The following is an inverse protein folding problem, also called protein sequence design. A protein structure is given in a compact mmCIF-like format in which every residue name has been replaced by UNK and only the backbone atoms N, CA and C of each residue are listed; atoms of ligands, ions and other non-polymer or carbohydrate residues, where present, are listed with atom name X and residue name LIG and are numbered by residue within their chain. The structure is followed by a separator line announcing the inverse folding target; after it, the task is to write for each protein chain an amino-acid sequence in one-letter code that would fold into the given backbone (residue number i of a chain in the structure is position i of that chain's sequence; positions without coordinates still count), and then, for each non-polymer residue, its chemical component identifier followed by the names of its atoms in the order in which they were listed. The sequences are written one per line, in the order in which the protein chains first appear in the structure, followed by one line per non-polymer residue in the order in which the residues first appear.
data_IF_765626192882
#
_entry.id   IF_765626192882
#
_cell.length_a   1.000
_cell.length_b   1.000
_cell.length_c   1.000
_cell.angle_alpha   90.00
_cell.angle_beta   90.00
_cell.angle_gamma   90.00
#
_symmetry.space_group_name_H-M   'P 1'
#
loop_
_entity.id
_entity.type
_entity.pdbx_description
1 polymer ?
#
# COMPACT_ATOMS: atom_id res chain seq x y z
N UNK A 1 48.16 -4.91 -27.95
CA UNK A 1 46.61 -3.89 -28.87
C UNK A 1 45.76 -4.36 -28.03
N UNK A 2 45.23 -3.65 -26.83
CA UNK A 2 44.45 -3.94 -26.19
C UNK A 2 43.31 -2.82 -26.68
N UNK A 3 42.40 -3.80 -26.80
CA UNK A 3 40.68 -3.43 -27.50
C UNK A 3 39.96 -2.65 -26.08
N UNK A 4 39.69 -1.57 -26.20
CA UNK A 4 38.91 -1.26 -25.06
C UNK A 4 37.30 -0.96 -25.67
N UNK A 5 36.39 -1.58 -24.62
CA UNK A 5 35.32 -1.70 -24.73
C UNK A 5 34.40 -0.93 -23.58
N UNK A 6 33.30 -0.31 -23.93
CA UNK A 6 32.62 1.06 -23.36
C UNK A 6 31.30 0.79 -22.50
N UNK A 7 31.84 0.95 -20.96
CA UNK A 7 31.09 1.29 -20.10
C UNK A 7 30.01 2.54 -20.34
N UNK A 8 28.53 2.02 -20.27
CA UNK A 8 27.71 3.23 -19.78
C UNK A 8 27.44 3.95 -18.83
N UNK A 9 27.62 4.81 -19.04
CA UNK A 9 27.78 6.17 -18.29
C UNK A 9 26.42 6.25 -16.99
N UNK A 10 26.89 6.64 -15.74
CA UNK A 10 26.39 6.62 -14.83
C UNK A 10 25.56 8.09 -14.98
N UNK A 11 24.33 8.73 -14.59
CA UNK A 11 23.74 9.51 -14.77
C UNK A 11 24.17 10.63 -13.33
N UNK A 12 24.55 11.89 -13.62
CA UNK A 12 25.01 12.69 -12.27
C UNK A 12 24.04 12.96 -11.64
N UNK A 13 24.47 13.01 -10.72
CA UNK A 13 23.35 13.62 -9.55
C UNK A 13 23.36 15.14 -9.48
N UNK A 14 22.38 15.76 -9.44
CA UNK A 14 22.13 17.28 -9.83
C UNK A 14 22.57 17.89 -8.32
N UNK A 15 23.86 18.49 -8.69
CA UNK A 15 24.85 19.29 -7.67
C UNK A 15 24.12 19.85 -6.59
N UNK A 16 25.19 20.38 -5.47
CA UNK A 16 24.52 21.58 -4.05
C UNK A 16 24.01 22.72 -5.00
N UNK A 17 22.79 23.47 -4.24
CA UNK A 17 22.47 24.68 -3.73
C UNK A 17 23.32 25.64 -3.89
N UNK A 18 23.63 26.36 -4.81
CA UNK A 18 24.60 27.67 -5.09
C UNK A 18 23.84 28.88 -4.32
N UNK A 19 23.34 29.36 -3.59
CA UNK A 19 23.00 30.89 -3.09
C UNK A 19 23.88 32.03 -3.20
N UNK A 20 23.75 33.13 -3.50
CA UNK A 20 24.77 34.31 -3.70
C UNK A 20 24.82 34.47 -2.23
N UNK A 21 25.85 34.71 -1.80
CA UNK A 21 26.52 35.52 -0.31
C UNK A 21 25.95 36.56 0.71
N UNK A 22 25.75 36.40 1.52
CA UNK A 22 25.47 37.82 2.55
C UNK A 22 26.61 38.39 2.39
N UNK A 23 26.63 40.05 2.22
CA UNK A 23 27.75 40.96 2.89
C UNK A 23 27.46 41.22 4.39
N UNK A 24 28.78 40.70 5.40
CA UNK A 24 28.47 41.12 6.86
C UNK A 24 28.87 42.52 6.79
N UNK A 25 27.87 42.63 7.99
CA UNK A 25 28.05 44.02 8.10
C UNK A 25 29.41 45.33 8.79
N UNK A 26 29.55 46.69 9.36
CA UNK A 26 30.34 47.27 8.99
C UNK A 26 31.28 47.68 10.25
N UNK A 27 32.89 48.15 10.22
CA UNK A 27 33.60 48.44 10.70
C UNK A 27 33.49 49.87 11.06
N UNK A 28 34.10 50.74 12.15
CA UNK A 28 34.22 51.36 12.57
C UNK A 28 35.54 52.01 12.55
N UNK A 29 35.66 53.50 11.99
CA UNK A 29 37.56 53.69 12.18
C UNK A 29 37.85 55.52 11.49
N UNK A 30 37.02 56.50 12.50
CA UNK A 30 38.20 57.12 12.69
C UNK A 30 38.39 58.55 12.00
N UNK A 31 37.92 59.97 12.12
CA UNK A 31 39.08 60.93 11.91
C UNK A 31 39.15 62.21 10.59
N UNK A 32 38.69 63.14 10.95
CA UNK A 32 39.11 64.69 11.29
C UNK A 32 40.14 65.24 9.99
N UNK A 33 39.73 66.02 9.35
CA UNK A 33 40.81 67.44 8.79
C UNK A 33 39.62 68.29 8.39
N UNK A 34 40.42 69.52 8.41
CA UNK A 34 39.68 70.97 8.16
C UNK A 34 40.28 71.44 7.03
N UNK A 35 38.88 71.93 6.62
CA UNK A 35 39.01 73.00 5.54
C UNK A 35 40.25 73.88 4.59
N UNK A 36 39.85 74.30 2.97
CA UNK A 36 40.05 75.00 2.97
C UNK A 36 39.14 75.43 1.30
N UNK A 37 38.46 76.68 1.49
CA UNK A 37 37.74 77.35 0.48
C UNK A 37 38.53 77.45 -1.03
N UNK A 38 38.13 76.96 -1.73
CA UNK A 38 38.84 78.14 -3.25
C UNK A 38 37.33 78.03 -4.17
N UNK A 39 36.94 79.33 -4.86
CA UNK A 39 35.78 79.65 -5.38
C UNK A 39 35.87 79.15 -6.86
N UNK A 40 35.53 78.22 -8.04
CA UNK A 40 35.68 79.17 -9.22
C UNK A 40 34.05 77.89 -10.03
N UNK A 41 33.91 78.10 -11.37
CA UNK A 41 32.15 78.33 -11.75
C UNK A 41 31.88 76.95 -12.32
N UNK A 42 30.63 76.79 -12.67
CA UNK A 42 30.03 75.28 -12.64
C UNK A 42 30.53 74.75 -14.36
N UNK A 43 30.95 73.72 -14.03
CA UNK A 43 30.62 72.32 -15.11
C UNK A 43 29.91 71.74 -15.37
N UNK A 44 29.19 71.47 -16.11
CA UNK A 44 27.71 70.49 -16.36
C UNK A 44 27.72 69.66 -15.93
N UNK A 45 26.56 68.75 -15.08
CA UNK A 45 26.55 67.63 -14.24
C UNK A 45 26.23 66.38 -15.54
N UNK A 46 27.57 65.48 -15.65
CA UNK A 46 27.70 65.04 -16.56
C UNK A 46 26.91 63.68 -16.14
N UNK A 47 25.48 63.06 -16.54
CA UNK A 47 24.71 62.18 -16.13
C UNK A 47 25.03 61.03 -15.32
N UNK A 48 24.89 60.46 -14.14
CA UNK A 48 25.46 59.47 -13.07
C UNK A 48 24.87 58.31 -13.80
N UNK A 49 25.92 57.04 -14.05
CA UNK A 49 25.00 56.13 -14.07
C UNK A 49 23.86 55.18 -13.36
N UNK A 50 23.31 54.90 -14.15
CA UNK A 50 21.90 54.53 -14.38
C UNK A 50 21.69 53.24 -13.64
N UNK A 51 21.83 53.48 -12.68
CA UNK A 51 21.85 51.98 -11.90
C UNK A 51 20.98 51.25 -11.95
N UNK A 52 21.08 50.39 -13.00
CA UNK A 52 20.09 48.87 -13.55
C UNK A 52 19.11 49.06 -12.68
N UNK A 53 18.11 48.79 -12.61
CA UNK A 53 17.13 48.24 -11.59
C UNK A 53 17.47 46.80 -11.25
N UNK A 54 18.14 46.61 -9.99
CA UNK A 54 18.36 45.30 -9.63
C UNK A 54 17.02 44.58 -9.83
N UNK A 55 16.29 43.42 -10.34
CA UNK A 55 15.14 42.95 -10.00
C UNK A 55 15.05 42.30 -9.06
N UNK A 56 14.22 42.85 -8.38
CA UNK A 56 14.06 42.01 -7.24
C UNK A 56 13.66 40.41 -7.10
N UNK A 57 14.40 39.97 -5.92
CA UNK A 57 14.25 38.60 -5.76
C UNK A 57 12.89 37.81 -6.43
N UNK A 58 13.15 37.33 -7.49
CA UNK A 58 12.03 36.88 -8.18
C UNK A 58 11.02 36.25 -7.16
N UNK A 59 10.01 36.10 -7.39
CA UNK A 59 8.84 35.41 -6.38
C UNK A 59 9.41 33.84 -6.57
N UNK A 60 9.48 33.28 -5.36
CA UNK A 60 10.38 32.04 -5.33
C UNK A 60 8.85 30.98 -5.51
N UNK A 61 7.84 31.35 -5.49
CA UNK A 61 6.47 30.56 -5.40
C UNK A 61 6.29 30.46 -7.03
N UNK A 62 6.79 31.34 -7.64
CA UNK A 62 6.04 31.86 -9.21
C UNK A 62 7.14 30.76 -10.01
N UNK A 63 8.84 30.74 -9.35
CA UNK A 63 9.77 29.89 -10.06
C UNK A 63 9.67 28.40 -9.80
N UNK A 64 8.69 28.19 -8.71
CA UNK A 64 8.34 26.53 -8.66
C UNK A 64 7.02 26.46 -9.06
N UNK A 65 6.36 27.11 -9.60
CA UNK A 65 4.87 27.17 -10.02
C UNK A 65 5.55 26.63 -11.39
N UNK A 66 6.53 27.58 -12.17
CA UNK A 66 6.62 27.03 -13.48
C UNK A 66 7.44 25.77 -13.91
N UNK A 67 7.91 25.25 -12.58
CA UNK A 67 9.11 23.64 -12.72
C UNK A 67 7.94 22.97 -12.44
N UNK A 68 6.77 22.80 -11.66
CA UNK A 68 5.86 22.10 -11.27
C UNK A 68 4.45 22.55 -12.25
N UNK A 69 4.46 22.96 -12.81
CA UNK A 69 3.38 23.37 -13.97
C UNK A 69 2.60 22.52 -14.29
N UNK A 70 3.07 21.46 -14.91
CA UNK A 70 1.89 19.95 -15.40
C UNK A 70 1.22 19.60 -13.66
N UNK A 71 1.49 19.47 -12.88
CA UNK A 71 1.13 19.47 -11.57
C UNK A 71 0.34 20.69 -10.83
N UNK A 72 0.07 21.86 -11.35
CA UNK A 72 -0.89 22.93 -10.83
C UNK A 72 -1.65 23.01 -11.94
N UNK A 73 -1.48 22.85 -13.33
CA UNK A 73 -2.42 22.97 -14.46
C UNK A 73 -3.75 21.78 -14.27
N UNK A 74 -3.31 20.71 -13.72
CA UNK A 74 -3.90 19.38 -13.37
C UNK A 74 -4.91 18.80 -12.10
N UNK A 75 -4.19 19.94 -11.55
CA UNK A 75 -4.84 19.72 -10.05
C UNK A 75 -6.07 20.37 -9.90
N UNK A 76 -6.67 19.24 -9.23
CA UNK A 76 -8.43 19.77 -8.98
C UNK A 76 -8.65 20.39 -7.50
N UNK A 77 -7.66 20.10 -6.37
CA UNK A 77 -7.76 20.54 -5.46
C UNK A 77 -6.44 21.04 -4.85
N UNK A 78 -6.41 22.12 -3.69
CA UNK A 78 -4.79 22.17 -3.28
C UNK A 78 -4.26 21.01 -2.73
N UNK A 79 -5.24 20.22 -2.53
CA UNK A 79 -3.96 18.66 -1.78
C UNK A 79 -3.47 17.63 -2.93
N UNK A 80 -3.84 17.49 -4.10
CA UNK A 80 -3.20 16.87 -5.00
C UNK A 80 -1.63 17.80 -5.46
N UNK A 81 -1.82 19.04 -5.39
CA UNK A 81 -0.58 19.89 -5.42
C UNK A 81 0.30 19.61 -4.36
N UNK A 82 -0.27 19.96 -3.03
CA UNK A 82 0.59 19.30 -1.62
C UNK A 82 1.47 17.48 -2.06
N UNK A 83 0.06 17.02 -2.38
CA UNK A 83 0.42 15.96 -2.88
C UNK A 83 1.83 15.54 -3.76
N UNK A 84 1.50 16.08 -4.93
CA UNK A 84 2.61 16.09 -5.76
C UNK A 84 3.94 16.97 -5.47
N UNK A 85 4.12 17.95 -4.38
CA UNK A 85 4.92 18.50 -4.05
C UNK A 85 6.06 17.51 -3.13
N UNK A 86 5.19 16.75 -2.28
CA UNK A 86 5.76 15.73 -1.29
C UNK A 86 5.96 14.66 -2.41
N UNK A 87 5.47 14.08 -3.29
CA UNK A 87 6.28 13.02 -4.57
C UNK A 87 7.56 13.78 -5.27
N UNK A 88 7.83 15.14 -5.22
CA UNK A 88 8.69 15.46 -6.00
C UNK A 88 9.79 16.11 -4.73
N UNK A 89 10.13 15.43 -3.01
CA UNK A 89 10.93 15.60 -2.32
C UNK A 89 10.42 16.85 -1.31
N UNK A 90 9.84 17.80 -2.00
CA UNK A 90 8.85 18.94 -1.03
C UNK A 90 8.22 18.38 0.56
N UNK A 91 9.27 18.93 1.45
CA UNK A 91 8.83 18.89 2.70
C UNK A 91 8.51 19.90 3.61
N UNK A 92 7.75 20.48 4.78
CA UNK A 92 7.85 21.23 5.64
C UNK A 92 8.65 22.01 5.55
N UNK A 93 9.83 21.63 6.21
CA UNK A 93 10.94 22.14 6.42
C UNK A 93 11.55 22.87 4.75
N UNK A 94 11.36 22.62 3.88
CA UNK A 94 11.87 23.11 2.27
C UNK A 94 10.35 23.98 1.89
N UNK A 95 9.39 23.91 2.38
CA UNK A 95 8.17 24.78 2.16
C UNK A 95 8.85 26.18 2.80
N UNK A 96 9.72 26.10 4.26
CA UNK A 96 9.98 27.57 5.19
C UNK A 96 10.31 28.11 4.32
N UNK A 97 11.31 27.80 3.18
CA UNK A 97 11.82 28.30 2.15
C UNK A 97 11.79 29.25 1.52
N UNK A 98 10.33 29.16 0.99
CA UNK A 98 9.13 29.75 0.06
C UNK A 98 8.42 30.49 1.13
N UNK A 99 8.58 30.94 2.50
CA UNK A 99 7.79 31.64 2.97
C UNK A 99 6.48 31.30 3.71
N UNK A 100 6.33 29.44 3.31
CA UNK A 100 5.12 29.54 3.91
C UNK A 100 5.52 28.24 5.06
N UNK A 101 4.21 28.10 6.20
CA UNK A 101 4.78 27.28 7.35
C UNK A 101 4.73 25.48 7.13
N UNK A 102 3.86 25.24 6.27
CA UNK A 102 3.46 23.94 6.02
C UNK A 102 4.06 23.96 3.86
N UNK A 103 4.16 22.47 3.45
CA UNK A 103 3.54 22.57 2.38
C UNK A 103 2.31 22.56 1.92
N UNK A 104 0.99 22.13 2.90
CA UNK A 104 -0.60 22.48 2.74
C UNK A 104 -0.60 23.78 2.38
N UNK A 105 0.09 24.93 3.23
CA UNK A 105 0.09 26.31 2.80
C UNK A 105 0.30 27.07 1.64
N UNK A 106 2.03 25.94 0.84
CA UNK A 106 2.48 26.39 -0.15
C UNK A 106 1.47 26.14 -1.34
N UNK A 107 0.93 24.50 -1.10
CA UNK A 107 0.06 24.25 -2.28
C UNK A 107 -1.39 25.25 -2.08
N UNK A 108 -1.93 25.73 -1.62
CA UNK A 108 -2.83 26.56 -0.99
C UNK A 108 -2.70 27.28 -1.55
N UNK A 109 -1.35 28.49 -1.25
CA UNK A 109 -0.79 29.49 -2.30
C UNK A 109 -0.74 29.38 -3.71
N UNK A 110 -0.24 28.35 -4.00
CA UNK A 110 0.01 27.63 -5.55
C UNK A 110 -1.32 27.33 -6.25
N UNK A 111 -2.41 27.12 -5.44
CA UNK A 111 -3.36 26.79 -5.98
C UNK A 111 -4.03 28.08 -6.37
N UNK A 112 -4.24 28.78 -5.23
CA UNK A 112 -4.72 29.97 -5.51
C UNK A 112 -4.67 31.14 -6.85
N UNK A 113 -3.20 31.21 -6.74
CA UNK A 113 -2.40 31.76 -7.79
C UNK A 113 -2.81 31.30 -9.27
N UNK A 114 -3.29 30.12 -9.49
CA UNK A 114 -3.21 29.79 -11.30
C UNK A 114 -5.12 29.91 -11.13
N UNK A 115 -4.95 31.11 -12.75
CA UNK A 115 -6.01 31.22 -12.84
C UNK A 115 -6.99 30.79 -13.07
N UNK A 116 -8.22 29.99 -12.66
CA UNK A 116 -8.57 29.18 -12.91
C UNK A 116 -10.29 30.09 -13.44
N UNK A 117 -11.44 29.51 -14.31
CA UNK A 117 -12.18 30.15 -14.29
C UNK A 117 -13.54 30.29 -13.41
N UNK A 118 -13.40 31.46 -13.02
CA UNK A 118 -14.61 31.07 -11.95
C UNK A 118 -15.87 31.37 -12.33
N UNK A 119 -16.28 30.39 -13.20
CA UNK A 119 -17.54 30.28 -13.08
C UNK A 119 -18.19 28.59 -13.73
N UNK A 120 -18.48 27.58 -12.74
CA UNK A 120 -19.47 27.21 -13.20
C UNK A 120 -19.19 26.69 -11.02
N UNK A 121 -20.87 27.06 -9.91
CA UNK A 121 -20.73 26.56 -9.48
C UNK A 121 -21.06 25.16 -9.49
N UNK A 122 -19.91 24.35 -9.10
CA UNK A 122 -19.87 22.49 -9.49
C UNK A 122 -21.31 22.26 -8.69
N UNK A 123 -22.54 22.22 -9.06
CA UNK A 123 -23.28 21.66 -7.86
C UNK A 123 -22.45 20.27 -7.48
N UNK A 124 -22.69 21.01 -5.92
CA UNK A 124 -22.11 19.33 -4.98
C UNK A 124 -23.80 18.90 -5.03
N UNK A 125 -23.90 17.49 -5.75
CA UNK A 125 -25.08 17.10 -6.02
C UNK A 125 -24.58 16.42 -5.08
N UNK A 126 -24.41 16.47 -3.69
CA UNK A 126 -24.85 15.41 -2.58
C UNK A 126 -25.97 14.79 -2.94
N UNK A 127 -25.52 13.79 -4.05
CA UNK A 127 -26.26 12.26 -4.04
C UNK A 127 -26.45 11.68 -3.12
N UNK A 128 -27.42 12.20 -1.80
CA UNK A 128 -28.22 12.01 -1.11
C UNK A 128 -29.08 10.76 -0.98
N UNK A 129 -28.57 9.68 -1.93
CA UNK A 129 -28.91 8.35 -1.82
C UNK A 129 -27.87 7.66 -1.15
N UNK A 130 -28.52 6.82 -0.29
CA UNK A 130 -27.12 5.91 0.86
C UNK A 130 -27.15 4.64 -0.21
N UNK A 131 -27.64 4.69 -1.36
CA UNK A 131 -27.62 3.15 -2.34
C UNK A 131 -26.45 2.89 -2.62
N UNK A 132 -25.07 4.09 -2.54
CA UNK A 132 -23.91 3.58 -3.15
C UNK A 132 -23.20 2.23 -1.86
N UNK A 133 -23.31 2.42 -0.39
CA UNK A 133 -22.89 2.05 0.13
C UNK A 133 -23.42 0.28 0.68
N UNK A 134 -24.57 0.16 0.79
CA UNK A 134 -25.47 -0.85 0.19
C UNK A 134 -24.79 -1.66 -1.23
N UNK A 135 -25.00 -1.30 -1.92
CA UNK A 135 -24.63 -2.04 -3.75
C UNK A 135 -23.18 -2.55 -3.56
N UNK A 136 -22.46 -1.85 -2.68
CA UNK A 136 -21.19 -2.63 -2.68
C UNK A 136 -20.64 -3.49 -1.35
N UNK A 137 -21.82 -3.39 -0.13
CA UNK A 137 -21.51 -3.74 1.30
C UNK A 137 -22.16 -5.62 0.56
N UNK A 138 -23.42 -5.46 -0.36
CA UNK A 138 -23.64 -7.09 -0.51
C UNK A 138 -22.92 -7.30 -1.71
N UNK A 139 -22.16 -7.13 -2.05
CA UNK A 139 -21.10 -7.42 -3.46
C UNK A 139 -19.61 -8.10 -1.80
N UNK A 140 -19.90 -6.88 -1.41
CA UNK A 140 -18.37 -7.94 -0.60
C UNK A 140 -19.00 -9.30 0.78
N UNK A 141 -20.36 -9.31 0.89
CA UNK A 141 -20.51 -10.38 1.12
C UNK A 141 -21.06 -11.86 -0.19
N UNK A 142 -20.82 -11.46 -1.17
CA UNK A 142 -21.14 -12.81 -2.02
C UNK A 142 -20.11 -13.59 -1.52
N UNK A 143 -18.62 -13.22 -1.73
CA UNK A 143 -17.73 -14.53 -1.46
C UNK A 143 -18.01 -15.51 -0.20
N UNK A 144 -18.32 -14.50 0.68
CA UNK A 144 -19.02 -15.48 2.02
C UNK A 144 -20.08 -16.59 1.57
N UNK A 145 -20.96 -16.19 0.95
CA UNK A 145 -22.27 -16.73 0.75
C UNK A 145 -21.70 -17.81 0.07
N UNK A 146 -21.37 -17.69 -0.95
CA UNK A 146 -20.89 -18.81 -2.08
C UNK A 146 -19.61 -19.75 -1.80
N UNK A 147 -18.96 -19.29 -0.53
CA UNK A 147 -18.31 -20.17 0.02
C UNK A 147 -18.74 -21.22 0.91
N UNK A 148 -20.14 -20.68 1.77
CA UNK A 148 -20.75 -20.98 2.27
C UNK A 148 -21.57 -22.31 2.00
N UNK A 149 -21.84 -22.50 0.78
CA UNK A 149 -22.84 -22.99 0.19
C UNK A 149 -22.41 -23.51 -0.55
N UNK A 150 -20.94 -23.81 -1.04
CA UNK A 150 -19.67 -24.48 -1.22
C UNK A 150 -19.56 -25.69 -0.22
N UNK A 151 -19.16 -25.29 0.44
CA UNK A 151 -19.17 -26.12 2.35
C UNK A 151 -20.40 -27.23 2.84
N UNK A 152 -21.81 -26.59 2.58
CA UNK A 152 -22.76 -27.07 2.80
C UNK A 152 -22.98 -27.79 1.10
N UNK A 153 -22.96 -28.08 0.02
CA UNK A 153 -22.72 -28.83 -0.98
C UNK A 153 -22.33 -29.85 -0.21
N UNK A 154 -20.64 -29.35 -0.13
CA UNK A 154 -19.53 -30.69 0.28
C UNK A 154 -19.73 -31.81 1.13
N UNK A 155 -20.46 -31.43 2.37
CA UNK A 155 -21.30 -31.80 3.33
C UNK A 155 -22.42 -33.20 2.92
N UNK A 156 -23.01 -32.54 1.67
CA UNK A 156 -24.45 -33.48 1.22
C UNK A 156 -24.30 -34.00 0.33
N UNK A 157 -23.18 -34.44 -0.53
CA UNK A 157 -22.70 -34.98 -1.63
C UNK A 157 -21.73 -35.71 -1.60
N UNK A 158 -21.79 -36.93 -2.33
CA UNK A 158 -20.94 -38.67 -2.20
C UNK A 158 -19.94 -38.55 -3.65
N UNK A 159 -19.29 -39.36 -3.39
CA UNK A 159 -18.63 -39.64 -4.50
C UNK A 159 -18.18 -38.74 -5.76
N UNK A 160 -18.45 -38.97 -7.08
CA UNK A 160 -18.43 -37.67 -8.11
C UNK A 160 -19.08 -36.56 -8.11
N UNK A 161 -20.16 -36.68 -7.53
CA UNK A 161 -21.25 -35.08 -7.29
C UNK A 161 -20.16 -34.53 -6.44
N UNK A 162 -19.39 -35.22 -5.57
CA UNK A 162 -18.56 -34.21 -4.41
C UNK A 162 -17.90 -33.41 -5.62
N UNK A 163 -17.29 -34.16 -6.06
CA UNK A 163 -15.75 -33.68 -6.99
C UNK A 163 -16.48 -32.54 -8.19
N UNK A 164 -17.66 -32.70 -8.53
CA UNK A 164 -18.17 -31.89 -9.40
C UNK A 164 -18.50 -30.29 -8.66
N UNK A 165 -19.27 -30.54 -7.24
CA UNK A 165 -19.72 -29.61 -6.62
C UNK A 165 -18.77 -29.05 -6.07
N UNK A 166 -17.15 -29.45 -5.98
CA UNK A 166 -15.91 -28.67 -5.36
C UNK A 166 -15.68 -27.96 -6.68
N UNK A 167 -15.75 -28.15 -7.31
CA UNK A 167 -14.81 -27.42 -8.84
C UNK A 167 -15.89 -25.84 -9.00
N UNK A 168 -17.13 -26.59 -8.87
CA UNK A 168 -18.36 -25.34 -9.46
C UNK A 168 -18.02 -24.58 -7.94
N UNK A 169 -18.14 -25.38 -7.14
CA UNK A 169 -17.57 -24.46 -6.33
C UNK A 169 -16.62 -23.36 -5.97
N UNK A 170 -15.41 -23.84 -5.84
CA UNK A 170 -14.23 -23.28 -6.38
C UNK A 170 -14.42 -21.93 -7.88
N UNK A 171 -14.77 -22.30 -8.60
CA UNK A 171 -15.28 -21.22 -9.86
C UNK A 171 -16.17 -20.23 -8.96
N UNK A 172 -17.40 -20.82 -8.69
CA UNK A 172 -18.36 -19.32 -7.82
C UNK A 172 -17.48 -18.69 -7.11
N UNK A 173 -16.91 -19.11 -6.11
CA UNK A 173 -16.04 -18.47 -4.75
C UNK A 173 -14.62 -17.06 -6.37
N UNK A 174 -14.14 -17.63 -6.80
CA UNK A 174 -13.54 -16.97 -7.43
C UNK A 174 -13.84 -16.14 -8.39
N UNK A 175 -15.05 -16.29 -8.77
CA UNK A 175 -15.62 -15.21 -9.42
C UNK A 175 -16.97 -14.19 -8.71
N UNK A 176 -16.93 -14.27 -7.35
CA UNK A 176 -17.87 -13.61 -6.42
C UNK A 176 -16.22 -12.92 -5.57
N UNK A 177 -15.44 -13.62 -5.26
CA UNK A 177 -14.05 -12.68 -4.84
C UNK A 177 -13.33 -11.80 -5.81
N UNK A 178 -13.25 -11.94 -7.54
CA UNK A 178 -13.19 -11.43 -8.10
C UNK A 178 -13.83 -10.17 -8.58
N UNK A 179 -15.38 -10.27 -8.53
CA UNK A 179 -16.58 -9.16 -8.72
C UNK A 179 -16.23 -8.09 -7.56
N UNK A 180 -15.73 -8.94 -6.38
CA UNK A 180 -15.85 -7.96 -4.98
C UNK A 180 -14.82 -7.12 -5.15
N UNK A 181 -13.12 -7.79 -5.21
CA UNK A 181 -12.22 -6.84 -5.82
C UNK A 181 -12.13 -5.83 -6.72
N UNK A 182 -12.77 -6.29 -7.80
CA UNK A 182 -12.72 -5.10 -9.10
C UNK A 182 -13.92 -3.66 -9.21
N UNK A 183 -14.83 -4.38 -8.65
CA UNK A 183 -16.52 -3.01 -8.72
C UNK A 183 -15.81 -2.40 -7.21
N UNK A 184 -15.50 -1.99 -6.01
CA UNK A 184 -15.14 -2.06 -4.56
C UNK A 184 -14.27 -0.90 -4.47
N UNK A 185 -13.63 -0.43 -3.15
CA UNK A 185 -12.85 0.56 -2.77
C UNK A 185 -11.55 -0.63 -2.38
N UNK A 186 -11.95 -1.94 -2.56
CA UNK A 186 -10.55 -2.73 -2.20
C UNK A 186 -9.83 -3.00 -3.75
N UNK A 187 -10.86 -2.26 -5.02
CA UNK A 187 -10.51 -1.89 -6.42
C UNK A 187 -8.95 -1.77 -6.39
N UNK A 188 -8.32 -2.33 -6.62
CA UNK A 188 -6.31 -1.83 -7.10
C UNK A 188 -6.43 -2.19 -8.65
N UNK A 189 -5.17 -1.76 -9.10
CA UNK A 189 -4.65 -1.80 -10.44
C UNK A 189 -3.20 -2.71 -10.17
N UNK A 190 -4.11 -4.07 -9.46
CA UNK A 190 -3.21 -5.46 -9.42
C UNK A 190 -2.46 -5.98 -11.19
N UNK A 191 -1.33 -6.30 -10.73
CA UNK A 191 -0.77 -7.16 -12.02
C UNK A 191 -1.42 -8.45 -12.00
N UNK A 192 -1.90 -9.10 -13.26
CA UNK A 192 -2.45 -10.71 -12.87
C UNK A 192 -1.54 -11.41 -12.07
N UNK A 193 -0.13 -11.05 -11.73
CA UNK A 193 0.88 -12.07 -11.10
C UNK A 193 0.48 -11.92 -9.74
N UNK A 194 0.43 -11.02 -9.00
CA UNK A 194 -0.51 -10.98 -7.52
C UNK A 194 -2.00 -11.70 -6.98
N UNK A 195 -2.77 -11.80 -8.10
CA UNK A 195 -4.09 -13.02 -7.89
C UNK A 195 -3.25 -14.04 -8.45
N UNK A 196 -2.48 -14.89 -9.26
CA UNK A 196 -1.80 -16.23 -8.76
C UNK A 196 -1.68 -16.43 -8.08
N UNK A 197 -0.64 -15.71 -7.32
CA UNK A 197 -0.18 -16.03 -5.87
C UNK A 197 -1.35 -16.07 -4.84
N UNK A 198 -1.93 -14.81 -4.77
CA UNK A 198 -2.85 -14.98 -3.97
C UNK A 198 -3.93 -16.26 -3.90
N UNK A 199 -4.51 -16.63 -5.07
CA UNK A 199 -4.40 -17.56 -5.27
C UNK A 199 -4.28 -18.86 -4.68
N UNK A 200 -2.53 -19.39 -5.05
CA UNK A 200 -1.72 -19.87 -4.78
C UNK A 200 -1.80 -20.38 -3.39
N UNK A 201 -1.47 -19.13 -2.45
CA UNK A 201 -1.86 -19.30 -1.08
C UNK A 201 -2.80 -19.51 -0.58
N UNK A 202 -4.24 -19.32 -1.12
CA UNK A 202 -5.29 -19.66 -0.82
C UNK A 202 -6.03 -21.32 -0.87
N UNK A 203 -5.23 -21.78 -2.13
CA UNK A 203 -5.46 -23.44 -2.02
C UNK A 203 -4.14 -23.90 -1.33
N UNK A 204 -3.21 -23.50 -0.97
CA UNK A 204 -1.86 -24.43 -0.23
C UNK A 204 -2.76 -23.90 1.41
N UNK A 205 -3.44 -23.26 1.84
CA UNK A 205 -4.18 -23.31 3.20
C UNK A 205 -5.74 -24.04 3.10
N UNK A 206 -5.64 -24.74 1.99
CA UNK A 206 -6.99 -25.42 1.94
C UNK A 206 -6.37 -27.07 1.64
N UNK A 207 -5.05 -27.25 1.13
CA UNK A 207 -4.79 -28.51 0.76
C UNK A 207 -3.35 -28.71 1.32
N UNK A 208 -2.56 -28.06 1.63
CA UNK A 208 -1.52 -27.72 1.96
C UNK A 208 -0.85 -28.24 3.13
N UNK A 209 -2.09 -27.99 3.98
CA UNK A 209 -1.05 -28.63 5.55
C UNK A 209 -1.64 -30.31 5.37
N UNK A 210 -2.44 -31.08 4.76
CA UNK A 210 -3.04 -32.16 4.62
C UNK A 210 -2.01 -32.96 3.61
N UNK A 211 -1.23 -32.05 2.75
CA UNK A 211 -0.58 -32.63 1.78
C UNK A 211 0.76 -32.97 2.02
N UNK A 212 1.06 -31.83 3.33
CA UNK A 212 2.43 -32.04 3.85
C UNK A 212 2.54 -33.39 4.63
N UNK A 213 1.38 -33.51 5.88
CA UNK A 213 1.05 -34.83 6.27
C UNK A 213 1.27 -35.98 5.86
N UNK A 214 0.56 -36.10 4.35
CA UNK A 214 0.52 -37.19 3.44
C UNK A 214 1.90 -37.91 3.25
N UNK A 215 2.61 -36.28 3.00
CA UNK A 215 3.78 -36.56 2.27
C UNK A 215 4.85 -37.24 3.03
N UNK A 216 5.04 -36.95 4.40
CA UNK A 216 5.70 -36.86 5.29
C UNK A 216 5.52 -38.57 6.05
N UNK A 217 4.11 -39.19 5.93
CA UNK A 217 4.20 -40.08 6.33
C UNK A 217 3.83 -41.68 5.51
N UNK A 218 4.41 -40.97 4.31
CA UNK A 218 4.62 -42.11 3.55
C UNK A 218 4.27 -41.89 1.64
N UNK A 219 3.37 -40.63 1.65
CA UNK A 219 2.52 -40.20 0.44
C UNK A 219 1.25 -39.97 -0.04
N UNK A 220 0.62 -39.31 -0.52
CA UNK A 220 -0.63 -39.63 -0.59
C UNK A 220 -1.09 -40.33 -1.32
N UNK A 221 -1.52 -41.10 -0.61
CA UNK A 221 -2.17 -42.60 -1.27
C UNK A 221 -3.41 -42.86 -1.97
N UNK A 222 -3.94 -41.53 -1.36
CA UNK A 222 -5.61 -41.17 -1.60
C UNK A 222 -5.86 -39.52 -1.99
N UNK A 223 -7.08 -39.24 -3.45
CA UNK A 223 -7.33 -38.20 -3.22
C UNK A 223 -8.28 -37.81 -2.37
N UNK A 224 -7.74 -36.39 -2.40
CA UNK A 224 -7.73 -35.22 -1.16
C UNK A 224 -9.72 -35.38 -0.87
N UNK A 225 -10.23 -35.93 0.28
CA UNK A 225 -11.46 -35.60 1.15
C UNK A 225 -11.76 -34.83 2.03
N UNK A 226 -12.81 -34.24 2.03
CA UNK A 226 -13.12 -33.92 3.49
C UNK A 226 -13.94 -34.80 4.20
N UNK A 227 -13.08 -34.75 5.20
CA UNK A 227 -13.05 -35.11 6.54
C UNK A 227 -12.51 -35.73 7.44
N UNK A 228 -12.25 -36.07 8.74
CA UNK A 228 -11.37 -35.88 9.98
C UNK A 228 -10.55 -37.34 9.79
N UNK A 229 -10.97 -37.99 9.26
CA UNK A 229 -10.47 -39.25 8.77
C UNK A 229 -9.95 -39.66 7.75
N UNK A 230 -9.86 -38.80 6.65
CA UNK A 230 -9.19 -38.96 5.75
C UNK A 230 -7.93 -38.70 5.55
N UNK A 231 -7.08 -39.89 5.09
CA UNK A 231 -5.62 -39.52 4.75
C UNK A 231 -5.31 -38.02 4.52
N UNK A 232 -5.76 -37.56 3.35
CA UNK A 232 -5.56 -36.15 2.99
C UNK A 232 -6.84 -35.25 3.25
N UNK A 233 -6.95 -34.45 4.34
CA UNK A 233 -8.04 -34.23 5.08
C UNK A 233 -8.05 -32.48 4.30
N UNK A 234 -9.12 -32.16 3.96
CA UNK A 234 -9.45 -30.58 3.49
C UNK A 234 -9.84 -29.49 4.54
N UNK A 235 -9.09 -28.72 4.83
CA UNK A 235 -9.51 -27.59 5.70
C UNK A 235 -10.33 -26.33 4.86
N UNK A 236 -11.68 -26.78 5.26
CA UNK A 236 -12.27 -25.35 4.22
C UNK A 236 -12.49 -24.37 6.09
N UNK A 237 -12.15 -24.38 6.93
CA UNK A 237 -12.34 -23.31 8.16
C UNK A 237 -11.86 -22.25 7.75
N UNK A 238 -10.45 -22.01 6.93
CA UNK A 238 -9.71 -20.58 6.99
C UNK A 238 -9.89 -20.15 5.53
N UNK A 239 -10.71 -21.02 4.52
CA UNK A 239 -11.34 -20.58 3.17
C UNK A 239 -12.11 -20.27 3.33
N UNK A 240 -13.54 -20.32 3.95
CA UNK A 240 -14.87 -19.60 4.59
C UNK A 240 -14.64 -18.69 5.22
N UNK A 241 -13.53 -18.66 6.13
CA UNK A 241 -13.29 -17.20 7.12
C UNK A 241 -12.97 -16.11 6.58
N UNK A 242 -12.24 -16.37 5.99
CA UNK A 242 -11.69 -15.56 4.50
C UNK A 242 -12.45 -14.98 3.46
N UNK A 243 -13.47 -15.72 3.04
CA UNK A 243 -14.18 -15.72 2.41
C UNK A 243 -15.46 -14.10 2.94
N UNK A 244 -15.67 -14.86 4.11
CA UNK A 244 -16.77 -14.00 4.93
C UNK A 244 -15.91 -12.39 5.50
N UNK A 245 -14.59 -13.14 5.83
CA UNK A 245 -13.57 -11.41 5.89
C UNK A 245 -13.00 -10.91 4.93
N UNK A 246 -14.16 -10.33 3.98
CA UNK A 246 -13.82 -9.99 2.80
C UNK A 246 -15.04 -9.09 2.80
N UNK A 247 -16.03 -8.70 3.58
CA UNK A 247 -17.35 -7.68 3.73
C UNK A 247 -16.43 -7.19 4.76
N UNK A 248 -15.60 -7.16 6.19
CA UNK A 248 -15.27 -6.09 7.67
C UNK A 248 -13.63 -5.79 6.69
N UNK A 249 -12.89 -6.25 5.78
CA UNK A 249 -11.97 -6.07 5.19
C UNK A 249 -12.15 -4.83 4.34
N UNK A 250 -13.10 -4.99 3.43
CA UNK A 250 -14.05 -4.12 2.57
C UNK A 250 -14.10 -2.59 4.11
N UNK A 251 -14.96 -3.08 4.56
CA UNK A 251 -15.90 -1.67 4.87
C UNK A 251 -14.83 -1.40 5.72
N UNK A 252 -13.48 -1.94 6.48
CA UNK A 252 -12.09 -1.02 7.07
C UNK A 252 -11.48 -0.32 6.13
N UNK A 253 -11.11 -0.41 4.85
CA UNK A 253 -10.19 0.01 3.78
C UNK A 253 -11.20 1.35 3.06
N UNK A 254 -12.57 0.97 3.05
CA UNK A 254 -13.48 2.46 3.04
C UNK A 254 -12.91 3.59 3.71
N UNK A 255 -13.00 2.96 5.36
CA UNK A 255 -13.26 3.81 6.52
C UNK A 255 -11.79 4.34 6.80
N UNK A 256 -10.91 3.48 6.60
CA UNK A 256 -9.64 4.01 6.72
C UNK A 256 -9.53 5.21 5.45
N UNK A 257 -10.11 4.57 3.98
CA UNK A 257 -9.36 5.66 3.44
C UNK A 257 -10.03 6.85 3.55
N UNK A 258 -11.75 7.16 3.65
CA UNK A 258 -12.68 8.43 4.13
C UNK A 258 -12.02 9.10 5.33
N UNK A 259 -11.34 8.29 6.51
CA UNK A 259 -10.85 8.69 7.76
C UNK A 259 -9.67 9.65 7.22
N UNK A 260 -8.60 8.98 6.75
CA UNK A 260 -7.46 9.75 6.38
C UNK A 260 -7.54 11.02 5.62
N UNK A 261 -8.74 10.98 4.84
CA UNK A 261 -8.89 12.14 3.85
C UNK A 261 -9.28 13.18 4.87
N UNK A 262 -10.07 12.98 5.70
CA UNK A 262 -10.52 13.49 6.57
C UNK A 262 -9.39 14.60 7.44
N UNK A 263 -8.36 13.51 7.65
CA UNK A 263 -7.13 13.89 8.64
C UNK A 263 -6.48 14.38 7.95
N UNK A 264 -6.32 14.54 6.67
CA UNK A 264 -5.55 15.12 5.63
C UNK A 264 -6.06 16.74 5.44
N UNK A 265 -7.34 17.08 5.59
CA UNK A 265 -7.92 18.03 5.32
C UNK A 265 -7.81 18.91 6.81
N UNK A 266 -7.83 18.63 7.84
CA UNK A 266 -7.22 19.36 8.85
C UNK A 266 -6.06 19.00 9.87
N UNK A 267 -5.36 19.00 9.43
CA UNK A 267 -3.33 18.43 9.44
C UNK A 267 -3.09 20.01 8.99
N UNK A 268 -2.79 20.33 9.48
CA UNK A 268 -1.58 21.77 9.09
C UNK A 268 -0.09 21.71 8.29
N UNK A 269 0.22 20.17 8.68
CA UNK A 269 1.87 19.87 8.28
C UNK A 269 1.47 18.14 7.87
N UNK A 270 2.99 17.73 7.64
CA UNK A 270 3.22 16.58 6.89
C UNK A 270 3.14 15.52 7.81
N UNK A 271 3.97 16.10 8.97
CA UNK A 271 4.44 15.21 10.23
C UNK A 271 3.08 15.11 11.32
N UNK A 272 2.54 16.17 11.47
CA UNK A 272 0.98 16.05 11.93
C UNK A 272 0.09 15.17 11.14
N UNK A 273 0.00 15.27 10.13
CA UNK A 273 -0.83 14.11 9.22
C UNK A 273 -0.17 12.49 9.46
N UNK A 274 1.55 12.37 9.32
CA UNK A 274 1.58 11.22 9.58
C UNK A 274 1.62 10.64 10.96
N UNK A 275 1.42 11.37 11.76
CA UNK A 275 1.23 10.97 13.46
C UNK A 275 0.46 10.54 13.66
N UNK A 276 -1.15 11.28 13.05
CA UNK A 276 -2.52 11.18 12.87
C UNK A 276 -2.81 9.81 12.16
N UNK A 277 -2.26 9.56 11.03
CA UNK A 277 -2.60 7.91 10.49
C UNK A 277 -1.87 6.69 11.11
N UNK A 278 -0.47 6.88 11.33
CA UNK A 278 -0.12 5.65 11.78
C UNK A 278 -1.05 4.95 13.09
N UNK A 279 -1.36 5.49 13.70
CA UNK A 279 -2.66 5.09 15.32
C UNK A 279 -3.79 4.50 14.42
N UNK A 280 -4.23 5.38 13.19
CA UNK A 280 -5.45 4.84 12.47
C UNK A 280 -5.15 4.01 11.74
N UNK A 281 -4.11 3.68 11.18
CA UNK A 281 -3.47 2.35 9.85
C UNK A 281 -3.73 0.77 11.40
N UNK A 282 -2.83 1.37 12.29
CA UNK A 282 -2.87 0.11 13.27
C UNK A 282 -4.34 -0.21 14.00
N UNK A 283 -4.89 0.44 14.26
CA UNK A 283 -6.40 0.40 14.72
C UNK A 283 -7.43 -0.54 13.53
N UNK A 284 -6.86 -0.44 12.59
CA UNK A 284 -7.65 -0.67 11.48
C UNK A 284 -7.21 -2.22 10.76
N UNK A 285 -5.92 -2.57 11.08
CA UNK A 285 -5.40 -3.75 11.32
C UNK A 285 -5.82 -4.34 12.30
N UNK A 286 -5.68 -3.99 13.52
CA UNK A 286 -5.76 -4.75 14.66
C UNK A 286 -7.28 -5.04 14.31
N UNK A 287 -8.24 -4.17 14.17
CA UNK A 287 -9.44 -4.12 14.17
C UNK A 287 -10.15 -5.51 13.11
N UNK A 288 -9.14 -5.53 12.19
CA UNK A 288 -9.54 -6.77 10.81
C UNK A 288 -9.33 -7.87 11.52
N UNK A 289 -7.93 -8.10 11.89
CA UNK A 289 -7.35 -9.38 13.11
C UNK A 289 -8.58 -9.98 14.05
N UNK A 290 -9.17 -8.80 15.13
CA UNK A 290 -10.36 -9.33 16.10
C UNK A 290 -11.51 -9.64 15.42
N UNK A 291 -12.16 -8.88 13.74
CA UNK A 291 -12.82 -9.76 13.41
C UNK A 291 -12.68 -10.73 12.82
N UNK A 292 -11.60 -10.94 11.86
CA UNK A 292 -11.34 -12.81 11.73
C UNK A 292 -11.58 -13.63 12.31
N UNK A 293 -10.52 -13.08 13.91
CA UNK A 293 -10.55 -14.58 15.08
C UNK A 293 -11.96 -14.42 15.33
N UNK A 294 -13.06 -13.55 15.78
CA UNK A 294 -14.04 -14.01 15.97
C UNK A 294 -14.81 -14.75 14.35
N UNK A 295 -14.80 -14.64 13.49
CA UNK A 295 -15.08 -15.08 12.26
C UNK A 295 -14.67 -16.47 12.35
N UNK A 296 -13.40 -16.91 12.90
CA UNK A 296 -12.72 -18.12 12.92
C UNK A 296 -13.19 -18.27 14.06
N UNK A 297 -13.66 -18.17 15.35
CA UNK A 297 -14.02 -18.69 16.45
C UNK A 297 -15.70 -19.55 16.11
N UNK A 298 -16.67 -18.25 16.00
CA UNK A 298 -17.94 -18.72 14.97
C UNK A 298 -17.84 -19.93 13.90
N UNK A 299 -16.71 -20.03 12.80
CA UNK A 299 -16.76 -20.77 11.81
C UNK A 299 -16.78 -22.19 12.25
N UNK A 300 -15.74 -22.12 13.47
CA UNK A 300 -15.07 -23.86 14.39
C UNK A 300 -16.21 -23.68 14.97
N UNK A 301 -16.76 -23.23 15.64
CA UNK A 301 -17.98 -23.72 16.47
C UNK A 301 -19.27 -24.14 15.39
N UNK A 302 -19.35 -23.41 14.08
CA UNK A 302 -20.73 -24.22 13.08
C UNK A 302 -20.12 -25.69 12.57
N UNK A 303 -18.75 -25.78 12.71
CA UNK A 303 -18.26 -26.73 12.37
C UNK A 303 -17.78 -27.96 13.25
N UNK A 304 -18.04 -27.59 14.40
CA UNK A 304 -17.61 -28.48 15.43
C UNK A 304 -16.15 -29.33 15.22
N UNK A 305 -14.96 -28.21 14.20
CA UNK A 305 -13.99 -28.58 14.43
C UNK A 305 -12.82 -27.80 14.58
N UNK A 306 -11.26 -28.02 15.09
CA UNK A 306 -10.36 -26.97 15.66
C UNK A 306 -10.08 -25.90 14.76
N UNK A 307 -10.27 -24.84 15.00
CA UNK A 307 -9.81 -23.60 14.22
C UNK A 307 -8.23 -23.26 14.31
N UNK A 308 -7.36 -23.20 13.27
CA UNK A 308 -5.97 -23.25 13.16
C UNK A 308 -5.84 -21.45 12.98
N UNK A 309 -6.03 -21.11 14.24
CA UNK A 309 -6.20 -18.73 14.40
C UNK A 309 -4.48 -18.64 13.88
N UNK A 310 -3.69 -19.21 14.69
CA UNK A 310 -2.52 -18.63 13.89
C UNK A 310 -2.41 -18.21 12.41
N UNK A 311 -2.27 -19.20 11.54
CA UNK A 311 -2.24 -19.45 10.31
C UNK A 311 -3.36 -18.71 9.83
N UNK A 312 -4.47 -18.60 10.23
CA UNK A 312 -5.73 -17.98 9.50
C UNK A 312 -5.76 -16.20 9.51
N UNK A 313 -5.36 -16.36 10.55
CA UNK A 313 -4.85 -14.62 10.82
C UNK A 313 -3.48 -13.88 10.09
N UNK A 314 -2.52 -15.02 10.29
CA UNK A 314 -1.48 -14.56 9.95
C UNK A 314 -1.45 -14.76 7.54
N UNK A 315 -2.22 -15.55 7.42
CA UNK A 315 -2.91 -15.35 5.85
C UNK A 315 -3.89 -13.70 5.77
N UNK A 316 -4.20 -13.90 6.82
CA UNK A 316 -5.91 -12.61 6.70
C UNK A 316 -4.75 -11.46 6.40
N UNK A 317 -4.32 -10.94 7.48
CA UNK A 317 -3.68 -10.08 7.90
C UNK A 317 -2.54 -9.58 6.61
N UNK A 318 -1.68 -10.58 5.63
CA UNK A 318 -1.30 -10.78 4.92
C UNK A 318 -1.97 -10.03 3.45
N UNK A 319 -2.68 -10.76 2.90
CA UNK A 319 -3.90 -10.19 2.31
C UNK A 319 -4.55 -9.22 2.70
N UNK A 320 -5.07 -8.92 3.53
CA UNK A 320 -5.72 -7.16 4.07
C UNK A 320 -4.49 -6.29 3.44
N UNK A 321 -3.07 -6.38 3.96
CA UNK A 321 -2.41 -5.27 3.92
C UNK A 321 -1.96 -5.08 2.43
N UNK A 322 -1.38 -6.21 1.79
CA UNK A 322 -1.23 -6.49 0.40
C UNK A 322 -1.99 -5.75 -0.52
N UNK A 323 -3.41 -5.84 -0.01
CA UNK A 323 -4.79 -4.97 -0.69
C UNK A 323 -4.74 -3.87 -0.78
N UNK A 324 -4.50 -3.38 0.46
CA UNK A 324 -4.68 -1.86 0.85
C UNK A 324 -3.21 -1.31 0.63
N UNK A 325 -2.12 -1.51 0.63
CA UNK A 325 -1.35 -1.20 -0.24
C UNK A 325 -0.98 -1.03 -1.66
N UNK A 326 -2.12 -2.48 -2.60
CA UNK A 326 -2.05 -2.03 -3.85
C UNK A 326 -3.32 -1.20 -4.35
N UNK A 327 -4.10 -0.67 -3.38
CA UNK A 327 -5.45 -0.09 -3.39
C UNK A 327 -4.76 1.39 -3.40
N UNK A 328 -4.02 1.72 -2.59
CA UNK A 328 -3.11 3.16 -2.52
C UNK A 328 -1.88 3.20 -4.13
N UNK A 329 -1.85 2.27 -4.72
CA UNK A 329 -1.06 2.19 -5.93
C UNK A 329 0.44 1.49 -5.70
N UNK A 330 0.79 1.39 -4.66
CA UNK A 330 1.85 0.32 -3.90
C UNK A 330 1.58 -1.04 -3.69
N UNK A 331 1.72 -1.26 -5.17
CA UNK A 331 1.56 -2.75 -5.91
C UNK A 331 2.73 -3.75 -5.95
N UNK A 332 3.33 -3.26 -5.80
CA UNK A 332 5.18 -3.51 -6.41
C UNK A 332 5.67 -4.74 -5.24
N UNK A 333 5.48 -4.18 -3.94
CA UNK A 333 6.53 -4.76 -3.01
C UNK A 333 4.98 -5.56 -1.89
N UNK A 334 3.73 -5.01 -2.12
CA UNK A 334 2.99 -6.39 -1.99
C UNK A 334 3.52 -8.20 -3.04
N UNK A 335 3.58 -7.60 -4.21
CA UNK A 335 3.31 -8.78 -5.13
C UNK A 335 5.11 -9.50 -4.65
N UNK A 336 6.08 -9.05 -4.11
CA UNK A 336 7.06 -9.38 -4.09
C UNK A 336 6.99 -10.18 -2.89
N UNK A 337 6.37 -9.74 -1.84
CA UNK A 337 5.98 -10.29 -0.34
C UNK A 337 5.21 -11.67 -0.55
N UNK A 338 4.09 -11.22 -1.83
CA UNK A 338 3.39 -12.45 -1.82
C UNK A 338 3.99 -13.73 -2.64
N UNK A 339 5.01 -13.55 -3.57
CA UNK A 339 5.68 -14.13 -4.40
C UNK A 339 6.15 -14.59 -3.69
N UNK A 340 7.19 -14.60 -2.55
CA UNK A 340 8.30 -14.89 -1.85
C UNK A 340 7.85 -15.70 -0.48
N UNK A 341 6.49 -15.49 -0.47
CA UNK A 341 5.84 -16.69 0.56
C UNK A 341 5.00 -17.51 0.05
N UNK A 342 4.99 -17.39 -1.27
CA UNK A 342 3.99 -18.46 -1.59
C UNK A 342 5.44 -19.34 -2.47
N UNK A 343 6.30 -19.05 -3.17
CA UNK A 343 7.33 -19.62 -3.10
C UNK A 343 8.63 -20.60 -2.36
N UNK A 344 8.40 -19.74 -1.23
CA UNK A 344 8.72 -20.39 0.36
C UNK A 344 8.11 -21.39 0.69
N UNK A 345 6.67 -21.87 0.48
CA UNK A 345 5.40 -22.70 0.85
C UNK A 345 5.72 -23.91 -0.55
N UNK A 346 5.89 -23.57 -1.41
CA UNK A 346 5.91 -24.22 -2.41
C UNK A 346 7.55 -25.32 -2.52
N UNK A 347 8.56 -24.50 -1.99
CA UNK A 347 9.77 -24.96 -1.54
C UNK A 347 9.76 -25.99 -0.88
N UNK A 348 9.03 -26.09 0.19
CA UNK A 348 8.84 -26.71 1.39
C UNK A 348 7.90 -28.26 1.20
N UNK A 349 7.27 -28.02 0.05
CA UNK A 349 6.26 -29.24 -0.73
C UNK A 349 7.36 -29.88 -1.22
N UNK A 350 7.97 -28.99 -2.47
CA UNK A 350 9.42 -29.68 -2.70
C UNK A 350 10.20 -30.26 -2.31
N UNK A 351 10.58 -29.97 -1.53
CA UNK A 351 11.79 -30.63 -0.65
C UNK A 351 11.31 -32.42 -0.28
N UNK A 352 10.08 -32.29 0.33
CA UNK A 352 9.50 -33.62 0.82
C UNK A 352 9.35 -34.18 -0.35
N UNK A 353 8.73 -34.44 -1.52
CA UNK A 353 8.59 -35.03 -2.65
C UNK A 353 10.21 -35.14 -3.74
N UNK A 354 11.05 -34.16 -3.16
CA UNK A 354 12.40 -34.49 -3.52
C UNK A 354 13.05 -35.58 -3.04
N UNK A 355 13.06 -35.20 -1.83
CA UNK A 355 13.48 -36.53 -0.55
C UNK A 355 13.53 -38.01 -0.90
N UNK A 356 12.05 -38.22 -2.08
CA UNK A 356 12.03 -39.30 -2.10
C UNK A 356 12.68 -40.30 -3.47
N UNK A 357 13.59 -39.63 -4.07
CA UNK A 357 14.46 -39.79 -5.06
C UNK A 357 15.61 -40.24 -4.25
N UNK A 358 16.35 -40.97 -4.42
CA UNK A 358 17.81 -41.84 -3.99
C UNK A 358 18.79 -40.60 -3.93
N UNK A 359 19.18 -40.98 -2.91
CA UNK A 359 20.51 -39.74 -2.25
C UNK A 359 19.77 -38.48 -1.98
N UNK A 360 18.60 -38.01 -2.33
CA UNK A 360 18.23 -37.15 -1.50
C UNK A 360 17.53 -36.88 -0.28
N UNK A 361 17.15 -37.56 0.36
CA UNK A 361 16.47 -37.42 1.87
C UNK A 361 17.00 -36.20 2.64
N UNK A 362 17.97 -35.90 2.86
CA UNK A 362 18.79 -34.84 3.30
C UNK A 362 18.08 -33.40 2.90
N UNK A 363 16.99 -32.94 1.94
CA UNK A 363 16.48 -32.13 1.60
C UNK A 363 15.15 -32.20 2.52
N UNK A 364 14.66 -33.01 2.88
CA UNK A 364 13.39 -32.85 3.34
C UNK A 364 13.80 -32.93 4.96
N UNK A 365 14.62 -33.21 5.64
CA UNK A 365 15.59 -33.14 7.04
C UNK A 365 14.70 -31.96 7.80
N UNK A 366 15.16 -30.55 7.42
CA UNK A 366 14.46 -29.01 8.14
C UNK A 366 13.09 -29.29 7.87
N UNK A 367 12.10 -29.30 6.92
CA UNK A 367 10.69 -29.47 6.98
C UNK A 367 10.26 -30.44 7.34
N UNK A 368 10.79 -31.69 7.93
CA UNK A 368 10.32 -32.39 8.48
C UNK A 368 10.63 -32.65 10.09
N UNK A 369 11.65 -32.31 10.61
CA UNK A 369 11.55 -31.59 11.68
C UNK A 369 11.08 -30.35 12.23
N UNK A 370 10.57 -29.90 11.28
CA UNK A 370 9.38 -28.47 11.59
C UNK A 370 7.87 -29.23 11.84
N UNK A 371 7.78 -30.06 10.92
CA UNK A 371 6.16 -30.52 11.22
C UNK A 371 6.04 -31.73 12.26
N UNK A 372 6.96 -32.52 12.76
CA UNK A 372 7.54 -33.19 13.69
C UNK A 372 7.07 -32.39 15.51
N UNK A 373 7.93 -31.49 15.13
CA UNK A 373 7.49 -30.24 16.22
C UNK A 373 6.43 -29.90 16.95
N UNK A 374 5.97 -28.88 15.22
CA UNK A 374 5.04 -28.02 15.56
C UNK A 374 3.78 -28.65 14.70
N UNK A 375 3.99 -29.43 14.05
CA UNK A 375 2.69 -30.06 13.27
C UNK A 375 2.72 -29.36 12.11
N UNK A 376 2.13 -29.34 10.87
CA UNK A 376 2.35 -28.82 9.60
C UNK A 376 1.93 -27.52 9.60
N UNK A 377 1.18 -27.06 9.66
CA UNK A 377 0.49 -25.46 10.03
C UNK A 377 1.47 -24.72 10.33
N UNK A 378 2.43 -24.93 10.88
CA UNK A 378 3.79 -24.09 11.27
C UNK A 378 4.52 -23.35 10.33
N UNK A 379 4.89 -24.16 8.88
CA UNK A 379 5.30 -23.73 7.74
C UNK A 379 4.15 -22.59 7.41
N UNK A 380 2.88 -22.27 6.59
CA UNK A 380 2.49 -21.05 6.50
C UNK A 380 1.95 -19.81 8.00
N UNK A 381 2.28 -20.77 8.87
CA UNK A 381 2.49 -19.48 9.91
C UNK A 381 3.87 -18.92 9.97
N UNK A 382 4.65 -19.46 10.11
CA UNK A 382 6.00 -18.77 10.26
C UNK A 382 6.27 -17.65 9.15
N UNK A 383 5.83 -18.41 7.39
CA UNK A 383 6.31 -17.32 6.21
C UNK A 383 4.95 -16.43 6.22
N UNK A 384 3.73 -16.55 6.30
CA UNK A 384 2.87 -15.18 7.21
C UNK A 384 2.93 -14.61 7.62
N UNK A 385 3.88 -15.34 8.81
CA UNK A 385 3.69 -14.20 10.16
C UNK A 385 5.01 -13.43 9.94
N UNK A 386 5.77 -13.99 9.28
CA UNK A 386 7.26 -13.06 8.65
C UNK A 386 6.94 -11.91 7.78
N UNK A 387 5.58 -12.17 6.80
CA UNK A 387 5.60 -11.23 5.80
C UNK A 387 4.49 -10.35 6.04
N UNK A 388 3.65 -10.92 6.70
CA UNK A 388 2.48 -9.71 7.32
C UNK A 388 3.27 -8.21 8.06
N UNK A 389 4.21 -8.63 9.39
CA UNK A 389 4.77 -7.00 9.91
C UNK A 389 5.86 -6.78 8.75
N UNK A 390 6.59 -7.34 7.97
CA UNK A 390 6.96 -6.38 7.18
C UNK A 390 5.99 -5.77 6.21
N UNK A 391 5.16 -5.92 5.94
CA UNK A 391 4.48 -5.26 5.08
C UNK A 391 3.83 -4.60 5.99
N UNK A 392 3.58 -4.42 7.12
CA UNK A 392 3.40 -3.49 7.65
C UNK A 392 4.11 -2.40 8.47
N UNK A 393 5.40 -2.86 8.38
CA UNK A 393 6.30 -1.69 8.38
C UNK A 393 6.64 -0.79 7.09
N UNK A 394 5.99 -1.35 5.76
CA UNK A 394 6.01 -0.57 4.96
C UNK A 394 4.45 -0.10 4.78
N UNK A 395 3.53 0.07 4.70
CA UNK A 395 2.82 0.23 4.76
C UNK A 395 2.60 1.64 5.73
N UNK A 396 3.11 1.17 6.87
CA UNK A 396 3.81 2.44 8.23
C UNK A 396 3.94 3.27 7.54
N UNK A 397 4.72 3.17 6.86
CA UNK A 397 6.14 4.02 5.58
C UNK A 397 5.70 5.01 4.50
N UNK A 398 4.60 3.95 3.74
CA UNK A 398 4.17 4.46 2.56
C UNK A 398 2.77 5.04 2.56
N UNK A 399 1.78 4.73 3.63
CA UNK A 399 0.10 5.18 3.70
C UNK A 399 0.20 6.45 4.54
N UNK A 400 1.42 6.57 5.42
CA UNK A 400 1.43 7.93 6.11
C UNK A 400 2.10 9.19 4.90
N UNK A 401 2.42 9.13 3.72
CA UNK A 401 2.38 10.16 3.02
C UNK A 401 1.19 10.71 2.38
N UNK A 402 1.26 11.76 2.36
CA UNK A 402 -0.10 12.61 0.98
C UNK A 402 0.00 11.99 -0.05
N UNK A 403 0.79 11.98 -0.67
CA UNK A 403 0.77 11.18 -1.98
C UNK A 403 0.52 10.29 -1.94
N UNK A 404 0.12 9.45 -1.09
CA UNK A 404 -0.73 8.16 -1.11
C UNK A 404 -1.91 8.18 -1.32
N UNK A 405 -2.56 9.13 -1.09
CA UNK A 405 -4.32 9.86 -1.05
C UNK A 405 -4.05 10.57 -2.19
N UNK A 406 -3.77 11.51 -3.06
CA UNK A 406 -4.49 12.01 -3.50
C UNK A 406 -4.73 11.80 -5.17
N UNK A 407 -4.07 9.85 -5.80
CA UNK A 407 -4.49 9.77 -6.62
C UNK A 407 -6.09 9.13 -6.86
N UNK A 408 -6.90 9.62 -5.64
CA UNK A 408 -8.25 9.27 -5.43
C UNK A 408 -9.18 10.41 -5.83
N UNK A 409 -8.42 11.61 -5.64
CA UNK A 409 -9.19 12.35 -5.72
C UNK A 409 -10.52 12.75 -7.43
N UNK A 410 -9.22 11.80 -8.12
CA UNK A 410 -9.47 12.24 -9.80
C UNK A 410 -11.07 11.12 -10.03
N UNK A 411 -10.98 10.35 -9.23
CA UNK A 411 -12.34 9.04 -9.24
C UNK A 411 -13.88 8.98 -8.70
N UNK A 412 -13.87 10.01 -7.96
CA UNK A 412 -15.41 9.77 -7.39
C UNK A 412 -15.95 11.06 -7.88
#
# INVERSE_FOLDING_TARGET
MSGTSDLPGTPELPGAWDLPGTPSGPGAGDACSEQRLTTEPPAAPAPAPRRTPRRGPADPVKALMHQHRDLCERAVDPLEIAAGLEAHGITDRTAARFRHRHVFSLAEEMYARVPRDEDTPRAVTEDTTPRPRATWLLRALLPGVSCAATVAALHQTQGQARLLAGIAGAVAVAVSLRAALTRGPLRAKGSPGSLVWTCWLLAYAVLGDGLLGAAASGGPEALPAAGPDSPWPITTIPVLTLALACAPAAWLAHSFGARARGRLMTSRGLEEFAASVRPLLLGTVGSFLVATAALLALTALALGEPAPYPQALALGALLFLARLLAVHGFAYAPAVILTATATAQATALATLFAARLPYCAFLATPVQALIDTWGPGTVPTLTCGTAAPALLIHATRKLTRASAHAERATRW
#
